data_IF_141706662724
#
_entry.id   IF_141706662724
#
_cell.length_a   1.000
_cell.length_b   1.000
_cell.length_c   1.000
_cell.angle_alpha   90.00
_cell.angle_beta   90.00
_cell.angle_gamma   90.00
#
_symmetry.space_group_name_H-M   'P 1'
#
loop_
_entity.id
_entity.type
_entity.pdbx_description
1 polymer ?
#
# COMPACT_ATOMS: atom_id res chain seq x y z
N UNK A 1 20.02 -6.61 -3.09
CA UNK A 1 20.60 -6.63 -2.27
C UNK A 1 20.43 -5.39 -1.58
N UNK A 2 20.38 -4.96 -0.22
CA UNK A 2 19.83 -4.13 0.66
C UNK A 2 21.26 -3.20 0.47
N UNK A 3 20.70 -1.49 0.67
CA UNK A 3 22.15 -0.58 0.10
C UNK A 3 22.52 -0.57 1.32
N UNK A 4 21.33 -0.91 3.03
CA UNK A 4 21.94 -0.09 3.93
C UNK A 4 22.95 -1.46 4.97
N UNK A 5 22.35 -2.45 4.77
CA UNK A 5 22.82 -3.78 5.36
C UNK A 5 23.85 -4.39 4.50
N UNK A 6 23.79 -4.35 2.88
CA UNK A 6 24.71 -5.50 2.30
C UNK A 6 23.75 -6.99 2.24
N UNK A 7 23.08 -7.23 2.57
CA UNK A 7 22.52 -8.56 3.05
C UNK A 7 21.08 -8.72 2.26
N UNK A 8 20.25 -9.81 2.04
CA UNK A 8 19.54 -10.44 1.00
C UNK A 8 18.45 -9.52 1.12
N UNK A 9 17.36 -9.52 0.22
CA UNK A 9 15.86 -8.79 0.17
C UNK A 9 15.21 -9.98 -0.26
N UNK A 10 13.84 -9.79 0.38
CA UNK A 10 12.60 -10.58 0.03
C UNK A 10 11.72 -10.07 -0.70
N UNK A 11 11.17 -11.12 -1.90
CA UNK A 11 10.17 -10.55 -2.63
C UNK A 11 8.72 -10.43 -1.95
N UNK A 12 8.41 -9.34 -2.06
CA UNK A 12 7.04 -8.90 -1.07
C UNK A 12 5.94 -9.28 -1.99
N UNK A 13 5.74 -8.52 -3.11
CA UNK A 13 4.95 -8.23 -3.91
C UNK A 13 5.68 -8.66 -5.48
N UNK A 14 4.12 -9.12 -6.30
CA UNK A 14 4.87 -8.49 -7.99
C UNK A 14 3.56 -9.05 -8.46
N UNK A 15 3.31 -7.75 -8.99
CA UNK A 15 2.16 -7.61 -9.67
C UNK A 15 2.02 -7.54 -11.47
N UNK A 16 1.90 -8.14 -12.23
CA UNK A 16 1.49 -8.34 -13.32
C UNK A 16 0.98 -7.25 -14.26
N UNK A 17 1.55 -6.59 -15.17
CA UNK A 17 0.44 -5.46 -15.66
C UNK A 17 -0.45 -6.08 -16.69
N UNK A 18 -0.45 -6.89 -17.21
CA UNK A 18 -1.36 -6.59 -17.67
C UNK A 18 -2.70 -7.93 -17.15
N UNK A 19 -2.40 -7.40 -15.81
CA UNK A 19 -3.58 -8.47 -15.13
C UNK A 19 -4.12 -7.10 -13.98
N UNK A 20 -3.41 -5.86 -14.34
CA UNK A 20 -3.66 -4.42 -13.58
C UNK A 20 -5.40 -4.46 -14.00
N UNK A 21 -6.16 -3.22 -12.83
CA UNK A 21 -7.54 -2.82 -14.17
C UNK A 21 -7.08 -1.64 -14.75
N UNK A 22 -7.69 -1.60 -15.70
CA UNK A 22 -7.12 -0.31 -16.70
C UNK A 22 -7.58 0.79 -16.36
N UNK A 23 -8.36 0.96 -15.36
CA UNK A 23 -8.39 2.08 -14.61
C UNK A 23 -6.60 2.82 -13.77
N UNK A 24 -6.11 1.69 -13.52
CA UNK A 24 -5.26 1.61 -12.68
C UNK A 24 -3.66 1.81 -13.59
N UNK A 25 -3.67 1.27 -14.42
CA UNK A 25 -2.89 1.38 -15.53
C UNK A 25 -2.91 2.68 -16.16
N UNK A 26 -4.38 3.44 -16.74
CA UNK A 26 -3.94 4.85 -17.06
C UNK A 26 -3.77 6.01 -16.49
N UNK A 27 -3.89 5.43 -14.89
CA UNK A 27 -2.92 6.58 -13.87
C UNK A 27 -1.81 6.25 -13.66
N UNK A 28 -1.35 5.34 -14.01
CA UNK A 28 0.01 4.57 -13.56
C UNK A 28 0.79 5.20 -15.01
N UNK A 29 0.01 5.52 -16.09
CA UNK A 29 0.48 5.66 -17.57
C UNK A 29 2.07 4.79 -18.25
N UNK A 30 2.02 3.44 -17.60
CA UNK A 30 2.64 2.63 -17.15
C UNK A 30 2.29 1.52 -18.75
N UNK A 31 3.26 0.69 -19.14
CA UNK A 31 3.24 0.19 -20.85
C UNK A 31 1.99 -0.98 -20.42
N UNK A 32 1.33 -1.60 -21.23
CA UNK A 32 0.22 -2.98 -20.81
C UNK A 32 0.77 -4.10 -20.66
N UNK A 33 2.25 -4.48 -20.88
CA UNK A 33 2.67 -5.44 -20.46
C UNK A 33 4.23 -5.28 -19.31
N UNK A 34 4.30 -5.82 -18.29
CA UNK A 34 5.33 -5.60 -17.53
C UNK A 34 5.37 -6.15 -16.26
N UNK A 35 6.26 -6.07 -14.98
CA UNK A 35 5.92 -6.26 -13.81
C UNK A 35 6.69 -5.29 -13.17
N UNK A 36 5.77 -5.38 -11.96
CA UNK A 36 6.00 -4.19 -10.86
C UNK A 36 6.62 -5.41 -9.73
N UNK A 37 7.90 -4.95 -9.37
CA UNK A 37 8.28 -5.76 -8.15
C UNK A 37 8.75 -5.23 -6.83
N UNK A 38 8.36 -5.30 -5.38
CA UNK A 38 8.72 -4.67 -4.15
C UNK A 38 9.74 -6.01 -3.42
N UNK A 39 10.79 -5.11 -3.43
CA UNK A 39 11.81 -6.28 -2.16
C UNK A 39 11.68 -5.44 -1.13
N UNK A 40 12.21 -6.08 0.15
CA UNK A 40 12.47 -5.62 1.53
C UNK A 40 13.49 -6.70 1.90
N UNK A 41 13.95 -5.40 2.99
CA UNK A 41 15.10 -5.89 4.02
C UNK A 41 13.87 -5.89 5.23
N UNK A 42 14.75 -7.51 5.81
CA UNK A 42 14.03 -8.04 6.96
C UNK A 42 15.02 -7.95 7.95
N UNK A 43 16.38 -7.05 7.90
CA UNK A 43 17.29 -7.19 9.04
C UNK A 43 17.07 -6.34 10.09
N UNK A 44 16.57 -6.81 11.40
CA UNK A 44 15.95 -6.24 12.21
C UNK A 44 17.05 -5.37 13.05
N UNK A 45 18.60 -6.23 13.09
CA UNK A 45 19.71 -5.67 13.93
C UNK A 45 19.79 -4.87 12.98
N UNK A 46 19.92 -4.09 11.77
CA UNK A 46 20.06 -3.31 10.92
C UNK A 46 18.98 -2.15 11.23
N UNK A 47 18.00 -2.50 11.59
CA UNK A 47 16.63 -1.57 11.23
C UNK A 47 16.10 -1.13 10.50
N UNK A 48 16.53 -2.04 9.10
CA UNK A 48 15.87 -2.35 7.74
C UNK A 48 14.85 -2.05 7.18
N UNK A 49 14.12 -2.76 8.64
CA UNK A 49 12.86 -2.40 7.95
C UNK A 49 11.45 -1.79 8.39
N UNK A 50 12.25 -0.32 8.07
CA UNK A 50 11.45 0.79 7.75
C UNK A 50 10.89 1.13 6.41
N UNK A 51 9.50 1.60 6.52
CA UNK A 51 8.98 2.00 5.12
C UNK A 51 9.46 3.37 5.04
N UNK A 52 10.75 3.74 5.04
CA UNK A 52 11.11 5.19 4.91
C UNK A 52 11.58 5.02 3.15
N UNK A 53 10.74 5.78 2.37
CA UNK A 53 10.96 6.30 1.18
C UNK A 53 12.59 6.24 0.79
N UNK A 54 13.06 5.73 -0.02
CA UNK A 54 14.66 5.60 -0.61
C UNK A 54 15.51 5.27 0.39
N UNK A 55 14.80 4.59 1.39
CA UNK A 55 15.81 4.26 2.15
C UNK A 55 17.23 3.79 2.19
N UNK A 56 16.88 2.78 1.29
CA UNK A 56 17.56 0.90 0.46
C UNK A 56 17.54 0.29 1.28
N UNK A 57 16.96 0.47 2.38
CA UNK A 57 16.12 -0.96 2.86
C UNK A 57 15.19 -1.79 1.84
N UNK A 58 14.50 -0.96 0.47
CA UNK A 58 13.45 -1.35 0.25
C UNK A 58 13.76 -0.91 -1.36
N UNK A 59 13.45 -1.92 -2.47
CA UNK A 59 13.82 -1.64 -3.61
C UNK A 59 12.44 -2.01 -4.38
N UNK A 60 11.92 -1.07 -4.96
CA UNK A 60 10.98 -1.82 -6.08
C UNK A 60 11.04 -1.08 -7.48
N UNK A 61 11.05 -1.66 -8.26
CA UNK A 61 11.28 -1.51 -9.55
C UNK A 61 10.30 -1.92 -10.59
N UNK A 62 9.94 -1.42 -11.56
CA UNK A 62 9.63 -1.65 -13.07
C UNK A 62 10.35 -2.29 -13.73
N UNK A 63 9.74 -3.77 -14.54
CA UNK A 63 10.19 -4.47 -15.72
C UNK A 63 9.41 -4.07 -16.77
N UNK A 64 9.46 -3.62 -18.14
CA UNK A 64 8.72 -2.95 -18.58
C UNK A 64 9.00 -4.82 -19.47
N UNK A 65 7.58 -4.84 -20.79
CA UNK A 65 7.31 -5.80 -21.23
C UNK A 65 8.63 -5.85 -22.16
N UNK A 66 9.25 -4.64 -22.92
CA UNK A 66 10.18 -5.12 -23.53
C UNK A 66 11.29 -5.90 -23.18
N UNK A 67 11.67 -5.20 -21.67
CA UNK A 67 12.55 -5.94 -20.39
C UNK A 67 12.09 -7.31 -20.50
N UNK A 68 11.36 -8.03 -19.97
CA UNK A 68 11.07 -8.93 -19.85
C UNK A 68 10.94 -9.59 -21.14
N UNK A 69 11.02 -9.51 -22.55
CA UNK A 69 11.02 -9.79 -24.05
C UNK A 69 12.42 -9.88 -24.21
N UNK A 70 12.95 -9.46 -23.61
CA UNK A 70 14.55 -8.82 -24.21
C UNK A 70 15.24 -9.93 -22.86
N UNK A 71 15.14 -10.02 -21.88
CA UNK A 71 15.43 -10.26 -20.56
C UNK A 71 15.32 -11.79 -20.87
N UNK A 72 16.83 -12.60 -21.20
CA UNK A 72 17.38 -13.57 -21.74
C UNK A 72 16.54 -14.78 -21.57
N UNK A 73 16.33 -15.45 -22.77
CA UNK A 73 15.27 -16.80 -23.12
C UNK A 73 15.52 -17.59 -21.86
N UNK A 74 14.13 -18.26 -21.52
CA UNK A 74 13.30 -19.02 -20.19
C UNK A 74 14.98 -19.67 -20.07
N UNK A 75 15.79 -20.40 -20.82
CA UNK A 75 17.20 -20.99 -20.45
C UNK A 75 17.94 -20.43 -19.89
N UNK A 76 18.15 -19.37 -20.15
CA UNK A 76 19.05 -18.43 -19.64
C UNK A 76 18.79 -18.26 -18.08
N UNK A 77 17.40 -17.53 -17.89
CA UNK A 77 16.71 -18.12 -16.37
C UNK A 77 16.84 -19.13 -15.84
N UNK A 78 16.05 -20.49 -16.29
CA UNK A 78 16.23 -21.53 -15.73
C UNK A 78 18.27 -21.99 -15.54
N UNK A 79 18.94 -21.61 -16.53
CA UNK A 79 20.52 -21.61 -16.07
C UNK A 79 20.51 -20.96 -15.00
N UNK A 80 20.66 -19.46 -14.53
CA UNK A 80 20.40 -18.99 -13.40
C UNK A 80 20.58 -19.36 -12.49
N UNK A 81 18.59 -20.07 -12.06
CA UNK A 81 17.89 -20.40 -11.01
C UNK A 81 18.48 -21.99 -10.65
N UNK A 82 19.17 -22.81 -11.75
CA UNK A 82 19.75 -24.22 -11.31
C UNK A 82 21.27 -24.14 -11.08
N UNK A 83 21.69 -23.40 -11.33
CA UNK A 83 23.31 -22.69 -10.86
C UNK A 83 22.92 -21.76 -9.29
N UNK A 84 22.03 -21.18 -9.13
CA UNK A 84 21.41 -20.85 -7.60
C UNK A 84 21.07 -21.50 -6.96
N UNK A 85 20.61 -23.34 -7.24
CA UNK A 85 20.40 -23.93 -6.69
C UNK A 85 21.49 -24.77 -6.55
N UNK A 86 22.06 -25.01 -7.20
CA UNK A 86 23.48 -25.86 -7.05
C UNK A 86 24.84 -25.53 -6.32
N UNK A 87 24.54 -23.92 -5.98
CA UNK A 87 25.03 -23.29 -5.15
C UNK A 87 24.12 -23.31 -3.73
N UNK A 88 24.23 -23.52 -2.26
CA UNK A 88 23.17 -23.21 -1.26
C UNK A 88 22.06 -22.05 -1.65
N UNK A 89 21.48 -22.66 -2.22
CA UNK A 89 20.23 -21.46 -2.38
C UNK A 89 20.06 -20.66 -1.50
N UNK A 90 20.12 -19.29 -0.93
CA UNK A 90 20.21 -17.86 -0.28
C UNK A 90 19.23 -18.52 0.93
N UNK A 91 20.01 -19.45 1.91
CA UNK A 91 19.01 -20.03 3.12
C UNK A 91 18.18 -18.45 3.93
N UNK A 92 18.83 -17.53 3.75
CA UNK A 92 18.74 -16.35 4.48
C UNK A 92 17.52 -15.25 4.09
N UNK A 93 16.66 -15.88 3.05
CA UNK A 93 15.33 -15.10 2.79
C UNK A 93 14.21 -15.49 3.73
N UNK A 94 13.43 -14.50 4.53
CA UNK A 94 12.03 -15.06 4.81
C UNK A 94 11.45 -15.39 3.47
N UNK A 95 10.59 -16.57 3.72
CA UNK A 95 9.79 -17.15 2.45
C UNK A 95 8.09 -16.73 2.71
N UNK A 96 7.74 -15.79 2.33
CA UNK A 96 6.55 -14.84 2.08
C UNK A 96 5.52 -16.15 1.99
N UNK A 97 4.28 -16.68 2.20
CA UNK A 97 3.28 -17.21 1.49
C UNK A 97 2.62 -16.52 0.29
N UNK A 98 2.12 -17.38 -0.53
CA UNK A 98 1.40 -16.42 -1.17
C UNK A 98 0.28 -15.48 -1.22
N UNK A 99 -0.74 -15.02 -1.41
CA UNK A 99 -1.82 -14.49 -1.06
C UNK A 99 -2.41 -13.51 -2.45
N UNK A 100 -3.71 -13.55 -2.41
CA UNK A 100 -4.19 -13.20 -3.68
C UNK A 100 -4.52 -11.65 -3.03
N UNK A 101 -4.46 -10.61 -4.11
CA UNK A 101 -5.25 -9.06 -4.03
C UNK A 101 -6.36 -9.65 -3.50
N UNK A 102 -6.81 -8.83 -2.12
CA UNK A 102 -7.90 -9.33 -2.13
C UNK A 102 -9.38 -7.57 -2.57
N UNK A 103 -8.62 -6.41 -2.26
CA UNK A 103 -8.80 -5.09 -2.91
C UNK A 103 -8.39 -4.78 -4.23
N UNK A 104 -10.04 -4.50 -5.06
CA UNK A 104 -9.15 -4.07 -6.60
C UNK A 104 -10.43 -2.99 -6.65
N UNK A 105 -9.66 -1.63 -6.35
CA UNK A 105 -10.26 -0.35 -6.57
C UNK A 105 -10.99 -0.31 -8.00
N UNK A 106 -12.27 -0.55 -8.27
CA UNK A 106 -13.10 -0.31 -9.33
C UNK A 106 -13.78 1.09 -9.79
N UNK A 107 -13.62 1.48 -10.42
CA UNK A 107 -14.60 2.92 -10.70
C UNK A 107 -14.66 4.28 -10.17
N UNK A 108 -15.30 5.12 -11.11
CA UNK A 108 -15.48 6.57 -10.07
C UNK A 108 -15.92 6.72 -9.08
N UNK A 109 -16.18 6.01 -7.81
CA UNK A 109 -16.86 6.01 -6.65
C UNK A 109 -15.80 5.77 -5.54
N UNK A 110 -14.48 5.56 -5.98
CA UNK A 110 -13.67 5.54 -4.47
C UNK A 110 -13.45 6.92 -4.21
N UNK A 111 -13.71 6.87 -2.50
CA UNK A 111 -13.48 8.17 -1.97
C UNK A 111 -12.44 8.46 -1.20
N UNK A 112 -11.00 9.32 -1.19
CA UNK A 112 -10.33 9.47 -0.64
C UNK A 112 -10.82 9.07 1.05
N UNK A 113 -9.62 8.14 1.83
CA UNK A 113 -10.29 7.78 3.31
C UNK A 113 -9.08 8.34 4.46
N UNK A 114 -9.50 8.03 5.35
CA UNK A 114 -9.32 9.10 6.54
C UNK A 114 -8.31 10.16 6.27
N UNK A 115 -7.05 10.30 7.02
CA UNK A 115 -6.35 11.58 6.81
C UNK A 115 -6.62 12.40 5.64
N UNK A 116 -6.91 11.72 4.36
CA UNK A 116 -7.03 12.34 3.44
C UNK A 116 -8.18 12.46 2.71
N UNK A 117 -9.08 11.96 3.38
CA UNK A 117 -10.60 12.57 3.33
C UNK A 117 -11.16 14.05 4.59
N UNK A 118 -10.15 14.00 5.18
CA UNK A 118 -10.62 15.35 5.66
C UNK A 118 -9.70 16.45 5.11
N UNK A 119 -8.26 16.26 4.67
CA UNK A 119 -7.89 17.54 3.66
C UNK A 119 -8.78 17.51 2.39
N UNK A 120 -9.38 16.48 2.07
CA UNK A 120 -10.11 17.23 0.72
C UNK A 120 -11.24 18.28 1.09
N UNK A 121 -12.11 17.08 2.13
CA UNK A 121 -13.24 18.25 2.70
C UNK A 121 -12.84 19.65 3.24
N UNK A 122 -11.63 19.59 3.94
CA UNK A 122 -11.49 21.55 4.39
C UNK A 122 -10.83 22.25 3.44
N UNK A 123 -10.73 21.70 1.94
CA UNK A 123 -10.41 22.37 1.36
C UNK A 123 -11.82 23.01 0.52
N UNK A 124 -12.59 22.01 0.59
CA UNK A 124 -14.36 22.07 -0.05
C UNK A 124 -15.24 23.21 0.47
N UNK A 125 -15.87 24.40 -0.61
CA UNK A 125 -16.86 24.92 -0.08
C UNK A 125 -18.22 24.28 0.48
N UNK A 126 -18.36 23.33 1.41
CA UNK A 126 -19.46 22.64 2.02
C UNK A 126 -20.01 22.76 3.24
N UNK A 127 -21.10 22.92 3.68
CA UNK A 127 -21.54 23.30 4.70
C UNK A 127 -21.17 22.22 5.58
N UNK A 128 -20.87 22.20 7.01
CA UNK A 128 -20.66 20.99 7.85
C UNK A 128 -21.19 20.39 7.62
N UNK A 129 -22.57 19.86 7.91
CA UNK A 129 -23.43 18.85 7.49
C UNK A 129 -23.46 18.18 6.06
N UNK A 130 -22.34 19.09 5.28
CA UNK A 130 -22.81 18.30 3.77
C UNK A 130 -21.36 17.67 3.93
N UNK A 131 -20.38 17.88 4.73
CA UNK A 131 -19.08 17.51 4.89
C UNK A 131 -18.99 16.13 5.97
N UNK A 132 -20.31 15.93 6.93
CA UNK A 132 -20.46 14.60 7.81
C UNK A 132 -20.98 13.97 7.03
N UNK A 133 -21.86 13.87 5.80
CA UNK A 133 -22.81 12.98 4.97
C UNK A 133 -21.68 12.08 4.19
N UNK A 134 -21.13 13.13 3.87
CA UNK A 134 -19.52 12.43 3.23
C UNK A 134 -18.68 11.60 3.63
N UNK A 135 -18.73 11.87 4.57
CA UNK A 135 -17.59 11.44 6.05
C UNK A 135 -18.53 9.84 6.34
N UNK A 136 -19.26 10.45 6.54
CA UNK A 136 -20.63 8.70 6.78
C UNK A 136 -20.46 8.23 5.53
N UNK A 137 -20.72 8.46 4.04
CA UNK A 137 -21.04 8.03 2.92
C UNK A 137 -19.76 6.91 2.88
N UNK A 138 -18.34 7.93 3.14
CA UNK A 138 -17.18 7.07 2.73
C UNK A 138 -17.14 5.83 3.84
N UNK A 139 -17.36 6.30 5.25
CA UNK A 139 -17.15 5.01 6.09
C UNK A 139 -17.48 4.04 5.84
N UNK A 140 -19.29 4.32 5.87
CA UNK A 140 -20.39 3.06 5.34
C UNK A 140 -19.58 2.27 4.15
N UNK A 141 -18.82 2.83 3.28
CA UNK A 141 -18.47 2.17 1.92
C UNK A 141 -17.01 1.57 2.05
N UNK A 142 -16.55 1.97 3.29
CA UNK A 142 -14.81 1.27 3.21
C UNK A 142 -15.16 0.19 4.28
N UNK A 143 -15.92 -0.08 5.38
CA UNK A 143 -16.34 -1.10 6.11
C UNK A 143 -17.45 -2.38 5.31
N UNK A 144 -17.69 -1.62 3.92
CA UNK A 144 -18.54 -3.07 3.46
C UNK A 144 -17.22 -3.41 2.06
N UNK A 145 -16.25 -2.93 2.08
CA UNK A 145 -15.31 -3.31 0.96
C UNK A 145 -13.99 -3.94 1.57
N UNK A 146 -13.60 -4.01 3.39
CA UNK A 146 -13.13 -4.77 3.77
C UNK A 146 -11.46 -3.86 3.86
N UNK A 147 -11.15 -3.66 4.73
CA UNK A 147 -10.02 -2.82 4.93
C UNK A 147 -8.36 -3.27 5.01
N UNK A 148 -9.25 -4.62 5.23
CA UNK A 148 -7.69 -5.41 5.44
C UNK A 148 -6.91 -6.35 4.40
N UNK A 149 -5.57 -6.22 4.22
CA UNK A 149 -4.83 -6.81 3.15
C UNK A 149 -4.37 -6.14 1.21
N UNK A 150 -4.07 -6.92 0.81
CA UNK A 150 -3.35 -6.24 -0.31
C UNK A 150 -4.69 -5.49 -1.24
N UNK A 151 -4.27 -4.31 -1.67
CA UNK A 151 -4.81 -3.42 -2.68
C UNK A 151 -4.14 -3.06 -3.53
N UNK A 152 -4.75 -3.28 -5.31
CA UNK A 152 -4.21 -2.33 -6.25
C UNK A 152 -5.02 -1.07 -6.27
N UNK A 153 -4.25 0.06 -6.45
CA UNK A 153 -4.86 1.19 -6.94
C UNK A 153 -5.78 2.21 -5.87
N UNK A 154 -6.44 3.15 -6.39
CA UNK A 154 -7.58 3.69 -5.60
C UNK A 154 -7.02 4.85 -3.98
N UNK A 155 -7.47 5.05 -3.59
CA UNK A 155 -7.05 5.89 -1.95
C UNK A 155 -6.01 4.45 -1.48
N UNK A 156 -4.94 5.43 -0.62
CA UNK A 156 -4.26 4.96 0.46
C UNK A 156 -5.09 4.87 1.58
N UNK A 157 -4.92 3.66 2.57
CA UNK A 157 -5.41 3.33 4.14
C UNK A 157 -4.24 3.95 5.07
N UNK A 158 -3.86 5.41 5.24
CA UNK A 158 -3.32 6.31 6.01
C UNK A 158 -3.40 6.07 7.15
N UNK A 159 -2.66 5.55 8.17
CA UNK A 159 -2.62 5.28 9.62
C UNK A 159 -2.46 6.32 10.59
N UNK A 160 -1.19 7.23 10.03
CA UNK A 160 -0.86 8.61 10.59
C UNK A 160 -1.55 9.61 10.17
N UNK A 161 -1.58 9.72 8.88
CA UNK A 161 -1.53 11.11 7.64
C UNK A 161 -0.62 10.90 6.28
N UNK A 162 -1.61 11.57 5.59
CA UNK A 162 -0.70 11.70 4.57
C UNK A 162 0.38 11.48 4.28
N UNK A 163 1.19 10.70 3.81
CA UNK A 163 2.68 11.19 3.40
C UNK A 163 3.68 10.27 1.99
N UNK A 164 2.71 10.88 0.96
CA UNK A 164 3.36 10.70 -0.42
C UNK A 164 4.70 11.06 -0.26
N UNK A 165 5.58 10.49 -0.64
CA UNK A 165 6.97 10.71 -0.86
C UNK A 165 6.76 12.12 -2.04
N UNK A 166 8.08 12.42 -2.09
CA UNK A 166 8.85 13.35 -3.26
C UNK A 166 9.31 12.65 -4.27
N UNK A 167 9.50 12.67 -5.26
CA UNK A 167 9.80 12.08 -6.32
C UNK A 167 11.51 12.70 -6.29
N UNK A 168 13.17 12.01 -5.98
CA UNK A 168 14.04 12.53 -5.99
C UNK A 168 14.52 13.06 -7.60
N UNK A 169 14.03 12.81 -8.32
CA UNK A 169 14.78 13.18 -9.55
C UNK A 169 13.71 14.88 -9.91
N UNK A 170 12.50 14.87 -9.75
CA UNK A 170 11.85 16.22 -9.42
C UNK A 170 10.88 17.01 -8.62
N UNK A 171 11.05 16.31 -7.48
CA UNK A 171 10.84 16.92 -6.41
C UNK A 171 8.82 16.69 -6.11
N UNK A 172 8.73 16.37 -6.75
CA UNK A 172 7.00 15.54 -7.41
C UNK A 172 6.37 15.12 -6.16
N UNK A 173 5.55 15.50 -5.58
CA UNK A 173 5.01 14.17 -4.62
C UNK A 173 4.60 13.21 -5.90
N UNK A 174 4.58 12.09 -5.11
CA UNK A 174 4.49 10.57 -5.57
C UNK A 174 2.97 10.16 -5.69
N UNK A 175 2.51 10.91 -6.96
CA UNK A 175 0.48 10.65 -6.07
C UNK A 175 -0.04 9.19 -6.80
N UNK A 176 1.11 8.59 -7.79
CA UNK A 176 0.06 7.60 -8.10
C UNK A 176 0.67 5.85 -7.64
N UNK A 177 -0.97 6.11 -7.56
CA UNK A 177 -1.33 5.00 -6.04
C UNK A 177 -1.15 3.63 -6.75
N UNK A 178 -0.24 2.63 -6.78
CA UNK A 178 0.29 0.95 -7.33
C UNK A 178 -0.39 0.25 -6.27
N UNK A 179 -0.16 0.30 -4.83
CA UNK A 179 -0.66 -1.00 -4.14
C UNK A 179 -0.69 -0.57 -2.74
N UNK A 180 -1.42 -0.61 -2.11
CA UNK A 180 -1.57 -0.91 -0.61
C UNK A 180 -1.37 -2.27 0.04
N UNK A 181 -0.29 -2.46 0.89
CA UNK A 181 0.42 -3.17 1.76
C UNK A 181 -0.40 -3.59 3.32
N UNK A 182 -1.21 -4.33 3.47
CA UNK A 182 -0.76 -4.55 5.25
C UNK A 182 -0.01 -5.26 6.04
N UNK A 183 0.32 -5.24 7.51
CA UNK A 183 0.41 -6.48 7.71
C UNK A 183 -0.30 -7.52 7.62
N UNK A 184 0.53 -8.75 7.24
CA UNK A 184 -0.79 -9.95 7.40
C UNK A 184 0.16 -11.07 7.86
N UNK A 185 -0.58 -11.67 8.85
CA UNK A 185 -0.24 -13.09 9.50
C UNK A 185 -0.06 -14.42 8.56
N UNK A 186 -0.95 -14.38 7.57
CA UNK A 186 -1.64 -15.61 6.58
C UNK A 186 -0.68 -15.52 5.60
N UNK A 187 0.05 -14.22 5.32
CA UNK A 187 1.81 -14.32 4.78
C UNK A 187 2.94 -14.23 5.29
N UNK A 188 2.60 -14.01 6.45
CA UNK A 188 4.07 -14.00 7.61
C UNK A 188 4.47 -12.69 7.59
N UNK A 189 4.20 -11.58 6.59
CA UNK A 189 4.53 -10.04 6.68
C UNK A 189 3.43 -9.33 8.31
N UNK A 190 5.12 -8.95 8.58
CA UNK A 190 4.70 -7.74 10.04
C UNK A 190 5.56 -6.41 9.56
N UNK A 191 4.77 -5.12 9.36
CA UNK A 191 5.07 -4.23 9.29
C UNK A 191 5.19 -2.97 10.48
N UNK A 192 6.45 -3.26 11.17
CA UNK A 192 6.31 -2.59 12.48
C UNK A 192 5.43 -3.37 13.57
N UNK A 193 4.25 -2.98 13.90
CA UNK A 193 3.63 -2.87 15.17
C UNK A 193 1.93 -3.54 14.29
N UNK A 194 2.13 -3.12 13.19
CA UNK A 194 0.99 -3.99 12.10
C UNK A 194 0.74 -2.87 11.47
N UNK A 195 1.29 -2.43 11.14
CA UNK A 195 1.23 -0.95 10.12
C UNK A 195 0.53 -1.32 8.94
N UNK A 196 0.95 -0.40 7.82
CA UNK A 196 0.47 -0.94 6.22
C UNK A 196 2.05 0.14 5.67
N UNK A 197 2.08 -0.40 4.48
CA UNK A 197 2.76 0.58 3.63
C UNK A 197 2.17 0.57 2.18
N UNK A 198 2.76 1.44 1.38
CA UNK A 198 2.25 1.90 -0.08
C UNK A 198 3.08 2.28 -0.62
N UNK A 199 2.78 1.78 -2.14
CA UNK A 199 3.73 1.65 -2.77
C UNK A 199 2.99 2.83 -4.09
N UNK A 200 3.86 4.21 -4.13
CA UNK A 200 3.55 5.04 -4.91
C UNK A 200 4.52 5.41 -6.02
N UNK A 201 3.72 5.77 -7.33
CA UNK A 201 4.89 6.28 -8.88
C UNK A 201 4.85 7.94 -8.59
N UNK A 202 5.99 8.50 -8.90
CA UNK A 202 5.84 9.98 -9.96
C UNK A 202 5.13 9.78 -10.86
N UNK A 203 4.32 10.81 -10.83
CA UNK A 203 3.99 11.30 -12.19
C UNK A 203 4.43 11.90 -13.41
N UNK A 204 5.22 12.01 -13.15
CA UNK A 204 5.99 12.69 -14.33
C UNK A 204 7.02 11.70 -15.09
N UNK A 205 7.71 10.24 -13.82
CA UNK A 205 8.53 9.46 -14.06
C UNK A 205 8.20 8.27 -14.32
N UNK A 206 7.79 7.77 -14.86
CA UNK A 206 7.03 6.15 -14.78
C UNK A 206 8.18 5.07 -14.25
N UNK A 207 9.62 5.48 -14.34
CA UNK A 207 9.80 4.38 -13.68
C UNK A 207 10.59 4.87 -12.00
N UNK A 208 9.93 5.73 -11.78
CA UNK A 208 9.95 6.12 -10.08
C UNK A 208 9.30 5.82 -9.38
N UNK A 209 9.32 5.03 -8.28
CA UNK A 209 8.73 4.05 -7.62
C UNK A 209 9.37 4.43 -6.37
N UNK A 210 7.97 4.54 -5.02
CA UNK A 210 8.86 4.75 -4.02
C UNK A 210 7.56 3.40 -3.24
N UNK A 211 8.02 3.23 -1.93
CA UNK A 211 7.06 2.70 -0.41
C UNK A 211 7.00 3.66 0.32
N UNK A 212 5.93 3.99 1.46
CA UNK A 212 6.34 4.66 2.26
C UNK A 212 5.06 3.64 3.32
N UNK A 213 5.24 4.00 4.77
CA UNK A 213 4.49 3.52 5.88
C UNK A 213 4.76 3.61 6.90
N UNK A 214 3.66 3.40 8.06
CA UNK A 214 3.89 3.43 9.40
C UNK A 214 3.17 2.15 10.19
N UNK A 215 4.16 2.18 11.72
CA UNK A 215 3.26 1.56 12.43
C UNK A 215 1.84 1.83 12.34
N UNK A 216 0.79 1.13 12.74
CA UNK A 216 -0.22 0.70 13.42
C UNK A 216 -0.06 1.61 14.88
N UNK A 217 -0.71 2.98 15.57
CA UNK A 217 -0.66 3.52 16.64
C UNK A 217 -2.11 2.49 17.01
N UNK A 218 -1.57 1.42 17.74
CA UNK A 218 -2.76 0.65 18.77
C UNK A 218 -3.33 0.82 19.89
N UNK A 219 -2.63 2.11 20.26
CA UNK A 219 -2.68 2.75 21.78
C UNK A 219 -4.11 3.81 21.54
N UNK A 220 -3.71 4.37 19.84
CA UNK A 220 -4.55 5.15 19.59
C UNK A 220 -5.81 5.07 18.69
N UNK A 221 -5.54 3.98 18.16
CA UNK A 221 -6.41 3.22 17.27
C UNK A 221 -7.57 2.58 18.11
N UNK A 222 -7.16 2.12 19.38
CA UNK A 222 -8.18 1.43 20.45
C UNK A 222 -8.55 2.67 21.21
N UNK A 223 -8.19 3.70 21.34
CA UNK A 223 -8.75 5.34 21.87
C UNK A 223 -9.87 5.59 20.92
N UNK A 224 -9.56 5.67 19.65
CA UNK A 224 -10.31 5.91 18.70
C UNK A 224 -11.35 5.13 18.56
N UNK A 225 -11.09 3.46 18.51
CA UNK A 225 -12.58 2.24 18.61
C UNK A 225 -13.32 2.89 20.15
N UNK A 226 -12.80 3.02 21.15
CA UNK A 226 -13.80 3.69 22.19
C UNK A 226 -14.33 4.33 22.45
N UNK A 227 -13.51 5.56 21.70
CA UNK A 227 -14.56 7.19 21.31
C UNK A 227 -16.00 6.63 20.57
N UNK A 228 -15.32 5.98 19.78
CA UNK A 228 -16.77 5.29 18.50
C UNK A 228 -17.85 4.71 19.68
N UNK A 229 -17.38 3.55 20.32
CA UNK A 229 -18.26 2.73 20.96
C UNK A 229 -19.12 4.21 22.13
N UNK A 230 -18.71 5.04 22.90
CA UNK A 230 -19.22 6.09 23.50
C UNK A 230 -19.91 6.58 22.45
N UNK A 231 -19.27 7.21 21.42
CA UNK A 231 -20.45 7.90 20.21
C UNK A 231 -21.62 7.08 19.89
N UNK A 232 -21.49 5.69 19.58
CA UNK A 232 -22.22 4.79 19.38
C UNK A 232 -23.50 4.92 20.56
N UNK A 233 -23.04 4.21 21.66
CA UNK A 233 -23.73 4.68 22.86
C UNK A 233 -24.50 6.09 23.60
N UNK A 234 -23.90 7.17 22.70
CA UNK A 234 -24.74 8.55 23.09
C UNK A 234 -26.03 9.11 21.98
N UNK A 235 -25.67 8.11 20.76
CA UNK A 235 -26.28 8.35 19.72
C UNK A 235 -27.64 7.58 19.81
N UNK A 236 -27.76 5.99 20.53
CA UNK A 236 -28.28 4.93 21.08
C UNK A 236 -29.57 5.60 21.81
N UNK A 237 -28.46 6.39 22.69
CA UNK A 237 -29.52 7.00 24.28
C UNK A 237 -30.00 8.46 23.36
N UNK A 238 -29.98 8.90 22.36
CA UNK A 238 -30.67 10.15 22.13
C UNK A 238 -31.46 9.47 21.24
N UNK A 239 -32.26 8.28 20.39
CA UNK A 239 -32.79 7.86 19.87
C UNK A 239 -33.91 7.14 20.76
N UNK A 240 -33.27 6.78 22.11
CA UNK A 240 -34.48 6.74 23.22
C UNK A 240 -35.18 7.03 23.53
N UNK A 241 -34.70 8.81 23.83
CA UNK A 241 -34.74 10.27 24.50
C UNK A 241 -36.00 10.68 23.20
N UNK A 242 -35.91 10.89 22.51
CA UNK A 242 -37.07 11.46 21.47
C UNK A 242 -37.76 10.34 21.11
N UNK A 243 -38.20 8.84 21.32
CA UNK A 243 -39.07 8.08 20.71
C UNK A 243 -40.21 8.12 22.08
N UNK A 244 -40.20 9.10 22.59
CA UNK A 244 -41.04 8.90 24.08
C UNK A 244 -41.56 10.17 24.20
N UNK A 245 -42.00 10.93 23.01
CA UNK A 245 -42.56 12.53 23.15
C UNK A 245 -43.64 12.23 21.85
#
# INVERSE_FOLDING_TARGET
MCTECNGPMSLVAQINLAQMPEEVQETLKLGEEGLIQVYMCYNVEAMCETCIPFSGGQCIRYVSGTELKSARTRDAILALYTEARAGQAPTEGIPLNEAPVTGVVRDQQDFPKGPELDEVLSTLEHTEEQKEKISEHSWTRMEAQGYEGLAIGGWFDWVQGVEYPDCPDCGTAMTGTVLNIDSMDEIGLMLGDGGTAQVCQCPNHQGQLAMTGRERDREREREREREREREGERHLTMVWACGYM
#
